data_IF_484582387777
#
_entry.id   IF_484582387777
#
_cell.length_a   1.000
_cell.length_b   1.000
_cell.length_c   1.000
_cell.angle_alpha   90.00
_cell.angle_beta   90.00
_cell.angle_gamma   90.00
#
_symmetry.space_group_name_H-M   'P 1'
#
loop_
_entity.id
_entity.type
_entity.pdbx_description
1 polymer ?
#
# COMPACT_ATOMS: atom_id res chain seq x y z
N UNK A 1 16.24 -2.81 -18.48
CA UNK A 1 15.72 -3.69 -17.43
C UNK A 1 15.40 -2.87 -15.95
N UNK A 2 14.08 -2.80 -15.55
CA UNK A 2 13.67 -2.33 -14.32
C UNK A 2 12.87 -0.94 -15.06
N UNK A 3 11.83 -0.67 -14.72
CA UNK A 3 10.96 0.01 -13.38
C UNK A 3 9.34 -0.64 -13.94
N UNK A 4 8.80 -1.49 -14.22
CA UNK A 4 7.73 -1.93 -14.65
C UNK A 4 7.23 -3.15 -13.26
N UNK A 5 8.08 -3.52 -12.43
CA UNK A 5 7.99 -4.72 -11.36
C UNK A 5 7.47 -3.89 -9.80
N UNK A 6 7.19 -2.33 -10.15
CA UNK A 6 6.96 -1.67 -8.81
C UNK A 6 5.35 -1.45 -8.31
N UNK A 7 4.76 -1.10 -9.64
CA UNK A 7 3.45 0.19 -9.74
C UNK A 7 2.23 -1.33 -8.50
N UNK A 8 2.71 -2.61 -8.44
CA UNK A 8 1.11 -3.63 -7.86
C UNK A 8 1.98 -4.36 -6.77
N UNK A 9 1.34 -4.16 -5.61
CA UNK A 9 1.56 -4.68 -4.25
C UNK A 9 0.50 -4.57 -3.62
N UNK A 10 -0.49 -3.42 -3.94
CA UNK A 10 -1.24 -2.94 -2.40
C UNK A 10 -3.03 -2.75 -2.36
N UNK A 11 -3.49 -3.33 -3.81
CA UNK A 11 -5.23 -3.71 -3.73
C UNK A 11 -5.68 -5.07 -2.06
N UNK A 12 -4.76 -5.81 -2.28
CA UNK A 12 -5.10 -6.53 -1.62
C UNK A 12 -5.98 -6.35 0.00
N UNK A 13 -4.61 -5.40 0.49
CA UNK A 13 -4.44 -4.76 1.79
C UNK A 13 -5.25 -3.76 2.44
N UNK A 14 -5.93 -3.04 1.35
CA UNK A 14 -6.92 -1.81 1.33
C UNK A 14 -8.49 -1.82 2.11
N UNK A 15 -8.99 -3.50 1.60
CA UNK A 15 -10.05 -3.84 2.32
C UNK A 15 -11.19 -2.62 1.50
N UNK A 16 -12.36 -1.90 2.24
CA UNK A 16 -13.71 -1.31 1.84
C UNK A 16 -13.07 -0.17 1.19
N UNK A 17 -11.95 0.60 1.73
CA UNK A 17 -10.96 1.74 1.52
C UNK A 17 -10.36 2.12 -0.16
N UNK A 18 -10.36 0.84 -0.17
CA UNK A 18 -10.06 0.17 -1.84
C UNK A 18 -10.78 1.30 -3.32
N UNK A 19 -12.57 1.22 -2.49
CA UNK A 19 -13.00 1.80 -3.69
C UNK A 19 -13.29 3.02 -4.24
N UNK A 20 -12.79 4.00 -2.95
CA UNK A 20 -12.07 5.23 -3.95
C UNK A 20 -11.00 5.38 -4.87
N UNK A 21 -10.01 4.82 -4.22
CA UNK A 21 -8.48 4.72 -5.08
C UNK A 21 -9.07 3.94 -6.19
N UNK A 22 -10.14 3.01 -6.49
CA UNK A 22 -10.13 2.36 -7.93
C UNK A 22 -11.25 3.81 -8.49
N UNK A 23 -11.83 4.47 -8.14
CA UNK A 23 -12.50 5.37 -8.49
C UNK A 23 -12.11 6.98 -9.25
N UNK A 24 -11.06 6.78 -8.32
CA UNK A 24 -10.17 8.08 -8.75
C UNK A 24 -8.85 7.56 -9.79
N UNK A 25 -8.20 6.58 -9.53
CA UNK A 25 -7.30 6.33 -10.45
C UNK A 25 -7.70 5.12 -11.39
N UNK A 26 -8.88 4.38 -11.43
CA UNK A 26 -9.39 3.58 -12.62
C UNK A 26 -9.12 3.88 -13.83
N UNK A 27 -8.96 5.19 -14.13
CA UNK A 27 -8.75 5.01 -15.86
C UNK A 27 -7.17 4.60 -15.88
N UNK A 28 -6.46 5.24 -15.06
CA UNK A 28 -4.98 5.27 -15.79
C UNK A 28 -4.60 4.10 -15.30
N UNK A 29 -5.08 3.41 -14.07
CA UNK A 29 -4.57 1.81 -13.46
C UNK A 29 -5.43 1.07 -15.00
N UNK A 30 -6.51 0.68 -15.67
CA UNK A 30 -6.93 0.60 -16.99
C UNK A 30 -6.38 0.57 -18.16
N UNK A 31 -5.39 1.83 -18.24
CA UNK A 31 -4.81 1.89 -19.62
C UNK A 31 -3.23 1.24 -18.94
N UNK A 32 -2.67 0.99 -17.62
CA UNK A 32 -1.25 0.36 -17.40
C UNK A 32 -1.50 -0.52 -17.68
N UNK A 33 -3.14 -1.33 -17.19
CA UNK A 33 -3.18 -2.67 -17.67
C UNK A 33 -3.51 -3.37 -18.82
N UNK A 34 -3.52 -2.32 -20.07
CA UNK A 34 -3.62 -3.04 -21.46
C UNK A 34 -2.36 -2.56 -21.77
N UNK A 35 -1.70 -2.18 -21.46
CA UNK A 35 -0.43 -2.41 -21.88
C UNK A 35 0.44 -2.84 -21.27
N UNK A 36 0.38 -3.46 -20.42
CA UNK A 36 1.09 -4.62 -19.70
C UNK A 36 0.47 -5.97 -18.97
N UNK A 37 -0.10 -6.67 -19.94
CA UNK A 37 -1.40 -7.82 -19.29
C UNK A 37 -0.13 -8.80 -18.22
N UNK A 38 0.83 -9.57 -18.53
CA UNK A 38 1.50 -10.00 -17.30
C UNK A 38 2.11 -9.48 -16.20
N UNK A 39 1.59 -8.32 -16.13
CA UNK A 39 1.74 -7.26 -14.78
C UNK A 39 0.51 -7.93 -13.88
N UNK A 40 -0.66 -8.12 -13.67
CA UNK A 40 -1.56 -8.25 -13.15
C UNK A 40 -1.58 -9.52 -13.04
N UNK A 41 -0.95 -11.01 -13.94
CA UNK A 41 -0.69 -12.44 -13.29
C UNK A 41 0.07 -11.98 -11.97
N UNK A 42 1.18 -11.48 -12.18
CA UNK A 42 2.43 -11.30 -11.08
C UNK A 42 1.53 -10.90 -9.81
N UNK A 43 0.54 -9.30 -9.99
CA UNK A 43 -0.35 -9.01 -9.22
C UNK A 43 -1.05 -9.98 -8.23
N UNK A 44 -2.25 -10.87 -9.25
CA UNK A 44 -2.70 -11.70 -8.57
C UNK A 44 -2.22 -12.74 -7.61
N UNK A 45 -0.95 -13.62 -8.01
CA UNK A 45 0.10 -14.25 -7.66
C UNK A 45 0.50 -13.56 -5.88
N UNK A 46 0.81 -12.18 -5.78
CA UNK A 46 1.44 -11.57 -4.60
C UNK A 46 0.73 -11.27 -3.40
N UNK A 47 -0.61 -10.80 -4.55
CA UNK A 47 -2.40 -10.49 -3.68
C UNK A 47 -2.83 -11.42 -3.03
N UNK A 48 -2.97 -12.70 -3.59
CA UNK A 48 -3.64 -13.75 -3.24
C UNK A 48 -2.20 -14.58 -1.67
N UNK A 49 -1.03 -14.19 -1.68
CA UNK A 49 -0.34 -14.50 -0.56
C UNK A 49 -0.25 -13.80 0.71
N UNK A 50 -0.80 -12.51 0.11
CA UNK A 50 -0.97 -11.51 1.15
C UNK A 50 -2.44 -11.34 1.77
N UNK A 51 -3.46 -11.70 0.60
CA UNK A 51 -4.69 -12.30 1.36
C UNK A 51 -5.39 -13.44 1.67
N UNK A 52 -3.85 -14.52 1.44
CA UNK A 52 -4.25 -15.98 2.42
C UNK A 52 -3.63 -15.92 3.77
N UNK A 53 -3.43 -14.75 4.43
CA UNK A 53 -3.29 -14.78 5.74
C UNK A 53 -4.62 -14.97 6.46
N UNK A 54 -5.03 -16.17 6.31
CA UNK A 54 -6.17 -16.51 7.15
C UNK A 54 -6.27 -16.49 8.29
N UNK A 55 -5.14 -15.88 9.20
CA UNK A 55 -5.05 -15.66 10.36
C UNK A 55 -6.27 -15.34 11.33
N UNK A 56 -6.41 -16.15 12.03
CA UNK A 56 -7.69 -15.60 13.28
C UNK A 56 -6.87 -14.99 13.85
N UNK A 57 -7.29 -13.80 14.74
CA UNK A 57 -6.97 -12.80 15.55
C UNK A 57 -5.60 -11.85 15.17
N UNK A 58 -4.88 -11.32 16.15
CA UNK A 58 -3.89 -10.63 15.98
C UNK A 58 -2.95 -10.78 15.06
N UNK A 59 -2.22 -11.66 14.49
CA UNK A 59 -1.50 -12.37 13.56
C UNK A 59 -1.79 -11.40 11.86
N UNK A 60 -3.50 -11.74 11.56
CA UNK A 60 -3.23 -11.13 10.63
C UNK A 60 -2.85 -9.72 10.41
N UNK A 61 -3.40 -8.94 11.80
CA UNK A 61 -2.76 -8.09 11.46
C UNK A 61 -1.65 -7.23 11.45
N UNK A 62 -0.86 -8.26 12.30
CA UNK A 62 1.14 -7.92 12.60
C UNK A 62 1.73 -8.25 11.08
N UNK A 63 1.31 -9.27 10.00
CA UNK A 63 1.18 -9.55 8.43
C UNK A 63 1.02 -8.23 8.03
N UNK A 64 -0.16 -7.60 8.18
CA UNK A 64 -0.39 -6.37 6.74
C UNK A 64 0.38 -5.24 7.22
N UNK A 65 0.96 -4.85 9.18
CA UNK A 65 1.10 -3.83 9.37
C UNK A 65 3.21 -4.35 8.52
N UNK A 66 2.99 -4.64 8.87
CA UNK A 66 5.13 -5.46 8.62
C UNK A 66 4.82 -5.06 7.18
N UNK A 67 4.11 -5.73 6.44
CA UNK A 67 3.84 -5.15 4.59
C UNK A 67 4.03 -3.71 4.56
N UNK A 68 3.24 -3.03 5.21
CA UNK A 68 3.03 -1.77 5.14
C UNK A 68 4.41 -1.13 5.44
N UNK A 69 4.74 -1.40 6.62
CA UNK A 69 5.93 -0.60 7.19
C UNK A 69 7.16 -0.94 5.78
N UNK A 70 7.38 -2.23 4.78
CA UNK A 70 8.07 -1.94 3.98
C UNK A 70 7.68 -1.38 2.37
N UNK A 71 6.60 -1.57 2.25
CA UNK A 71 5.67 -0.56 1.13
C UNK A 71 6.30 1.32 1.77
N UNK A 72 6.47 1.40 2.70
CA UNK A 72 6.25 3.25 3.14
C UNK A 72 7.78 3.56 3.22
N UNK A 73 8.90 2.29 3.57
CA UNK A 73 10.23 1.96 3.36
C UNK A 73 10.92 2.38 1.91
N UNK A 74 10.05 2.00 1.35
CA UNK A 74 10.19 1.74 -0.18
C UNK A 74 9.87 3.44 -0.43
N UNK A 75 9.14 3.76 -0.37
CA UNK A 75 7.85 4.78 -1.18
C UNK A 75 9.21 5.93 -0.61
N UNK A 76 9.78 6.17 0.89
CA UNK A 76 10.54 7.21 1.37
C UNK A 76 12.13 6.52 0.55
N UNK A 77 12.07 5.50 0.01
CA UNK A 77 13.53 5.69 -0.49
C UNK A 77 13.51 5.60 -1.74
N UNK A 78 12.42 6.15 -3.03
CA UNK A 78 12.20 6.26 -4.39
C UNK A 78 10.76 7.62 -4.40
N UNK A 79 11.00 8.07 -3.31
CA UNK A 79 9.85 9.79 -3.42
C UNK A 79 10.93 10.48 -4.22
N UNK A 80 10.01 11.07 -5.38
CA UNK A 80 10.37 12.34 -6.12
C UNK A 80 10.95 13.30 -5.65
N UNK A 81 10.01 13.57 -4.54
CA UNK A 81 10.08 15.11 -3.65
C UNK A 81 10.09 14.46 -2.06
N UNK A 82 10.27 16.14 -1.36
CA UNK A 82 10.70 15.91 -0.63
C UNK A 82 9.36 15.96 0.60
N UNK A 83 7.87 15.96 0.39
CA UNK A 83 7.14 16.06 0.79
C UNK A 83 6.37 14.22 1.04
N UNK A 84 6.44 13.89 -0.32
CA UNK A 84 6.23 12.19 -0.25
C UNK A 84 7.54 11.61 0.47
N UNK A 85 8.39 11.58 0.40
CA UNK A 85 9.84 11.44 1.59
C UNK A 85 9.38 11.63 2.93
N UNK A 86 8.99 12.96 3.21
CA UNK A 86 8.11 13.15 4.63
C UNK A 86 6.91 12.09 5.40
N UNK A 87 6.04 12.38 4.63
CA UNK A 87 5.02 11.18 4.63
C UNK A 87 5.21 9.91 4.85
N UNK A 88 6.28 9.27 3.84
CA UNK A 88 6.10 8.23 4.07
C UNK A 88 7.00 7.44 4.99
N UNK A 89 7.71 8.55 5.58
CA UNK A 89 8.64 8.81 6.79
C UNK A 89 7.33 8.43 7.98
N UNK A 90 6.80 9.69 8.50
CA UNK A 90 5.43 9.46 9.20
C UNK A 90 4.73 8.20 9.38
N UNK A 91 4.16 7.66 8.14
CA UNK A 91 3.88 6.72 8.35
C UNK A 91 4.15 4.97 8.62
N UNK A 92 5.61 5.04 8.29
CA UNK A 92 6.50 4.27 8.62
C UNK A 92 6.95 4.05 10.20
N UNK A 93 6.58 5.68 11.15
CA UNK A 93 6.67 4.99 12.66
C UNK A 93 5.29 5.27 12.99
N UNK A 94 4.64 5.59 12.51
CA UNK A 94 3.03 5.10 12.96
C UNK A 94 2.80 3.06 13.08
N UNK A 95 3.08 2.75 11.75
CA UNK A 95 2.68 1.57 11.43
C UNK A 95 3.77 0.75 12.78
N UNK A 96 5.54 1.26 12.79
CA UNK A 96 5.90 0.63 13.97
C UNK A 96 5.51 0.65 15.60
N UNK A 97 4.66 1.69 15.93
CA UNK A 97 4.10 2.20 16.93
C UNK A 97 2.99 1.48 17.22
N UNK A 98 1.84 1.02 16.13
CA UNK A 98 1.35 0.06 15.75
C UNK A 98 1.34 -1.69 16.06
N UNK A 99 2.81 -1.51 15.64
CA UNK A 99 3.61 -2.79 15.50
C UNK A 99 3.99 -3.31 17.46
N UNK A 100 4.84 -2.49 17.99
CA UNK A 100 4.77 -2.36 19.05
C UNK A 100 3.58 -2.51 20.28
N UNK A 101 2.33 -1.90 19.69
CA UNK A 101 1.16 -1.87 20.53
C UNK A 101 0.30 -3.66 19.97
N UNK A 102 0.69 -4.19 19.36
CA UNK A 102 -0.37 -5.03 18.70
C UNK A 102 -0.07 -6.56 19.73
N UNK A 103 1.14 -7.32 20.52
CA UNK A 103 1.25 -7.73 21.50
C UNK A 103 0.39 -7.37 22.85
N UNK A 104 0.42 -5.99 23.22
CA UNK A 104 -0.31 -5.73 24.42
C UNK A 104 -2.29 -6.27 24.28
N UNK A 105 -2.55 -6.32 23.25
CA UNK A 105 -3.80 -6.25 22.66
C UNK A 105 -4.30 -8.25 23.18
N UNK A 106 -3.26 -8.56 23.39
CA UNK A 106 -3.07 -10.30 24.03
C UNK A 106 -3.46 -10.31 25.22
N UNK A 107 -3.11 -9.22 26.20
CA UNK A 107 -3.68 -8.84 27.82
C UNK A 107 -4.62 -8.56 28.02
N UNK A 108 -5.58 -7.69 26.96
CA UNK A 108 -6.50 -7.20 27.26
C UNK A 108 -7.89 -8.25 27.17
N UNK A 109 -8.72 -7.88 27.95
CA UNK A 109 -10.05 -8.33 27.77
C UNK A 109 -10.45 -8.33 26.00
N UNK A 110 -11.45 -10.15 26.33
CA UNK A 110 -12.06 -10.44 24.97
C UNK A 110 -12.88 -8.87 24.50
N UNK A 111 -13.62 -8.66 25.16
CA UNK A 111 -14.52 -7.50 24.50
C UNK A 111 -14.03 -5.99 24.39
N UNK A 112 -12.96 -5.53 24.77
CA UNK A 112 -11.78 -4.56 24.80
C UNK A 112 -10.90 -5.27 23.55
N UNK A 113 -9.99 -6.22 23.79
CA UNK A 113 -9.27 -6.68 22.63
C UNK A 113 -10.38 -6.51 21.28
N UNK A 114 -11.55 -6.87 21.12
CA UNK A 114 -12.27 -6.90 19.93
C UNK A 114 -12.45 -5.43 19.40
N UNK A 115 -12.54 -5.01 20.52
CA UNK A 115 -13.20 -3.15 20.35
C UNK A 115 -11.85 -2.32 19.91
N UNK A 116 -10.80 -2.72 20.72
CA UNK A 116 -9.05 -2.23 20.58
C UNK A 116 -8.82 -2.51 18.90
N UNK A 117 -8.84 -3.91 18.50
CA UNK A 117 -8.28 -4.48 17.85
C UNK A 117 -9.09 -4.23 15.84
N UNK A 118 -10.15 -3.54 16.25
CA UNK A 118 -11.43 -3.19 15.27
C UNK A 118 -10.35 -1.88 14.78
N UNK A 119 -10.54 -0.99 16.09
CA UNK A 119 -10.20 0.64 15.68
C UNK A 119 -8.63 0.89 15.19
N UNK A 120 -7.75 -0.68 15.88
CA UNK A 120 -6.19 -0.55 14.81
C UNK A 120 -6.31 -0.89 13.83
N UNK A 121 -7.51 -1.85 12.65
CA UNK A 121 -7.47 -2.26 11.65
C UNK A 121 -8.33 -1.07 10.87
N UNK A 122 -9.05 -0.65 11.30
CA UNK A 122 -9.91 0.56 10.52
C UNK A 122 -8.40 1.64 10.21
N UNK A 123 -7.27 1.76 11.36
CA UNK A 123 -6.48 3.04 11.06
C UNK A 123 -5.32 2.24 9.78
N UNK A 124 -5.27 0.75 10.25
CA UNK A 124 -4.32 0.15 9.20
C UNK A 124 -4.91 0.20 7.72
N UNK A 125 -6.20 0.14 7.81
CA UNK A 125 -6.60 0.56 6.26
C UNK A 125 -6.76 1.73 5.88
N UNK A 126 -6.80 2.93 6.44
CA UNK A 126 -6.63 4.33 6.21
C UNK A 126 -4.92 4.65 5.65
N UNK A 127 -3.75 4.12 6.63
CA UNK A 127 -2.96 4.12 6.03
C UNK A 127 -2.51 3.42 5.03
N UNK A 128 -2.92 2.43 4.91
CA UNK A 128 -2.65 1.60 3.62
C UNK A 128 -3.23 2.59 2.50
N UNK A 129 -4.77 3.00 2.15
CA UNK A 129 -5.38 3.84 1.48
C UNK A 129 -3.82 4.80 0.96
N UNK A 130 -3.49 5.65 1.83
CA UNK A 130 -2.64 6.73 1.74
C UNK A 130 -1.42 5.96 1.21
N UNK A 131 -0.85 4.80 1.30
CA UNK A 131 0.71 4.69 0.81
C UNK A 131 -0.03 3.88 -0.33
N UNK A 132 -0.97 3.57 -0.90
CA UNK A 132 -1.65 3.12 -2.09
C UNK A 132 -1.00 4.27 -2.84
N UNK A 133 -2.24 5.31 -2.70
CA UNK A 133 -2.51 6.45 -3.77
C UNK A 133 -0.42 7.34 -3.77
N UNK A 134 0.02 7.80 -2.83
CA UNK A 134 1.15 8.46 -2.99
C UNK A 134 2.08 7.45 -3.57
N UNK A 135 2.05 6.29 -3.77
CA UNK A 135 2.74 5.43 -4.51
C UNK A 135 2.09 5.14 -6.27
N UNK A 136 0.86 5.61 -6.45
CA UNK A 136 -0.13 5.60 -7.38
C UNK A 136 0.50 7.16 -8.06
N UNK A 137 0.82 8.14 -7.49
CA UNK A 137 0.80 10.12 -7.91
C UNK A 137 2.62 10.08 -8.18
N UNK A 138 2.70 8.97 -7.21
CA UNK A 138 4.43 9.25 -7.88
C UNK A 138 4.68 8.21 -9.10
N UNK A 139 4.16 6.95 -9.18
CA UNK A 139 3.98 6.45 -10.55
C UNK A 139 3.62 7.59 -12.15
N UNK A 140 2.60 7.94 -11.74
CA UNK A 140 2.05 8.72 -12.61
C UNK A 140 2.75 9.87 -12.92
N UNK A 141 3.58 10.43 -12.07
CA UNK A 141 3.99 11.61 -12.25
C UNK A 141 5.41 11.28 -13.00
N UNK A 142 6.08 10.47 -12.95
CA UNK A 142 7.21 9.53 -13.36
C UNK A 142 6.73 9.58 -14.93
N UNK A 143 5.86 8.57 -14.72
CA UNK A 143 5.04 8.52 -16.25
C UNK A 143 4.97 9.49 -17.44
N UNK A 144 4.30 10.60 -17.01
CA UNK A 144 4.03 11.50 -17.60
C UNK A 144 5.34 12.15 -18.03
N UNK A 145 6.16 12.46 -17.16
CA UNK A 145 7.43 13.18 -17.20
C UNK A 145 8.27 12.54 -18.73
N UNK A 146 8.37 11.00 -18.64
CA UNK A 146 8.65 10.15 -19.66
C UNK A 146 8.22 10.53 -20.94
N UNK A 147 7.40 10.85 -20.75
CA UNK A 147 6.42 10.81 -22.19
C UNK A 147 6.53 12.29 -22.94
N UNK A 148 6.42 13.40 -21.91
CA UNK A 148 7.07 14.75 -22.58
C UNK A 148 8.20 14.70 -23.04
N UNK A 149 9.50 14.06 -22.70
CA UNK A 149 10.83 14.18 -23.00
C UNK A 149 11.18 13.43 -24.30
N UNK A 150 9.87 12.00 -24.64
CA UNK A 150 10.16 11.42 -25.56
C UNK A 150 9.48 12.22 -26.66
N UNK A 151 8.39 13.37 -26.82
CA UNK A 151 8.05 14.55 -27.45
C UNK A 151 8.88 15.55 -28.18
N UNK A 152 10.20 15.61 -27.02
CA UNK A 152 10.54 17.20 -27.36
C UNK A 152 11.95 16.74 -28.11
N UNK A 153 12.10 15.23 -28.43
CA UNK A 153 13.47 14.84 -29.13
C UNK A 153 12.58 14.21 -30.59
N UNK A 154 11.32 14.45 -30.84
CA UNK A 154 10.75 14.67 -32.59
C UNK A 154 10.83 15.62 -32.89
#
# INVERSE_FOLDING_TARGET
MGKIKTLIRIAAVVGPTAIKIIKDYGPQIRQLLKENPEFFDTFKKRLTSLGSSSGRGTKHLTDRVSVLREQAAYLYGTANNAQTAKQAAAWRDELDSIAKALPVLEHLDRAEKKKTKKTIDMHVNDLAAKIVQATLEDDIEDAEIMTEEDRKHE
#
